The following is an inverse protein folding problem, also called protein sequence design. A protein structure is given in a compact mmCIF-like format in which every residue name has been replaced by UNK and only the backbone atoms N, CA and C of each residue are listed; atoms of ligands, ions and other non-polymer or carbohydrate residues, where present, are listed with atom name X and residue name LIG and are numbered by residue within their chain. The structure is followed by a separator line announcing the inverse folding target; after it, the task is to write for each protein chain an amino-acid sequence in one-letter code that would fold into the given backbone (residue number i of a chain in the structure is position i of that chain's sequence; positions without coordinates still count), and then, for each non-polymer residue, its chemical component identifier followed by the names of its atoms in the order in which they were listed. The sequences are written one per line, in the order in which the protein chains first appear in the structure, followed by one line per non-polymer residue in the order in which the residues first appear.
data_IF_171158215823
#
_entry.id   IF_171158215823
#
_cell.length_a   1.000
_cell.length_b   1.000
_cell.length_c   1.000
_cell.angle_alpha   90.00
_cell.angle_beta   90.00
_cell.angle_gamma   90.00
#
_symmetry.space_group_name_H-M   'P 1'
#
loop_
_entity.id
_entity.type
_entity.pdbx_description
1 polymer ?
#
# COMPACT_ATOMS: atom_id res chain seq x y z
N UNK A 1 -1.84 31.17 -32.03
CA UNK A 1 -1.29 30.44 -31.21
C UNK A 1 -1.23 30.76 -29.65
N UNK A 2 -0.46 32.08 -29.55
CA UNK A 2 -0.33 33.13 -28.12
C UNK A 2 -1.49 32.70 -27.41
N UNK A 3 -2.88 32.39 -27.55
CA UNK A 3 -3.67 32.57 -26.74
C UNK A 3 -4.06 30.89 -25.76
N UNK A 4 -4.07 30.07 -26.86
CA UNK A 4 -3.75 28.20 -26.90
C UNK A 4 -2.57 28.13 -25.69
N UNK A 5 -1.61 28.74 -25.80
CA UNK A 5 -0.47 28.32 -24.51
C UNK A 5 -1.02 28.91 -23.39
N UNK A 6 -1.74 30.14 -23.34
CA UNK A 6 -1.76 30.71 -22.22
C UNK A 6 -2.78 29.91 -21.74
N UNK A 7 -3.56 29.58 -22.50
CA UNK A 7 -5.18 28.38 -21.97
C UNK A 7 -4.50 26.56 -21.29
N UNK A 8 -3.81 26.63 -22.52
CA UNK A 8 -2.34 25.53 -21.70
C UNK A 8 -1.43 25.32 -20.43
N UNK A 9 -1.37 26.68 -20.45
CA UNK A 9 -0.43 26.91 -19.19
C UNK A 9 -1.50 26.99 -17.96
N UNK A 10 -2.67 27.48 -18.28
CA UNK A 10 -4.12 27.96 -16.73
C UNK A 10 -3.96 26.52 -16.35
N UNK A 11 -4.38 25.22 -17.15
CA UNK A 11 -4.74 24.42 -16.98
C UNK A 11 -4.12 23.40 -16.75
N UNK A 12 -2.79 23.50 -16.74
CA UNK A 12 -1.61 22.82 -16.12
C UNK A 12 -1.42 23.33 -14.77
N UNK A 13 -1.62 24.54 -14.07
CA UNK A 13 -1.59 25.30 -13.15
C UNK A 13 -2.75 24.26 -12.03
N UNK A 14 -3.90 24.04 -12.90
CA UNK A 14 -5.27 23.35 -11.45
C UNK A 14 -4.69 22.40 -11.68
N UNK A 15 -3.78 21.56 -11.52
CA UNK A 15 -3.75 20.02 -11.40
C UNK A 15 -3.95 19.94 -9.48
N UNK A 16 -4.85 18.97 -8.88
CA UNK A 16 -5.11 18.43 -7.81
C UNK A 16 -3.68 17.51 -7.61
N UNK A 17 -3.84 17.37 -6.37
CA UNK A 17 -2.47 16.65 -5.88
C UNK A 17 -3.43 15.05 -5.62
N UNK A 18 -3.02 14.15 -6.24
CA UNK A 18 -3.65 12.89 -6.67
C UNK A 18 -2.99 12.03 -5.27
N UNK A 19 -3.54 11.77 -4.04
CA UNK A 19 -3.69 11.16 -3.25
C UNK A 19 -4.32 9.75 -3.92
N UNK A 20 -3.11 8.57 -3.43
CA UNK A 20 -3.17 7.32 -3.74
C UNK A 20 -4.01 6.49 -2.60
N UNK A 21 -5.56 6.11 -3.32
CA UNK A 21 -6.18 5.36 -2.79
C UNK A 21 -6.08 4.01 -1.45
N UNK A 22 -4.75 3.99 -1.54
CA UNK A 22 -4.11 3.05 -0.60
C UNK A 22 -3.95 3.15 0.94
N UNK A 23 -4.89 4.05 1.35
CA UNK A 23 -4.70 4.67 2.72
C UNK A 23 -3.43 4.60 3.33
N UNK A 24 -2.12 4.31 2.61
CA UNK A 24 -0.58 4.22 2.78
C UNK A 24 -0.69 2.72 3.50
N UNK A 25 -1.51 2.18 2.56
CA UNK A 25 -0.82 0.34 2.88
C UNK A 25 0.51 0.31 2.05
N UNK A 26 0.91 -1.36 2.31
CA UNK A 26 2.14 -1.55 1.72
C UNK A 26 1.65 -2.16 0.43
N UNK A 27 2.16 -2.31 -0.70
CA UNK A 27 2.49 -3.08 -1.75
C UNK A 27 2.34 -4.30 -1.23
N UNK A 28 3.06 -5.35 -0.12
CA UNK A 28 3.05 -6.10 -0.15
C UNK A 28 2.35 -6.17 1.13
N UNK A 29 1.24 -7.32 1.46
CA UNK A 29 0.35 -7.85 2.55
C UNK A 29 1.57 -7.73 3.60
N UNK A 30 1.02 -7.78 4.99
CA UNK A 30 1.73 -8.02 6.06
C UNK A 30 1.73 -9.38 6.39
N UNK A 31 2.51 -10.40 6.61
CA UNK A 31 2.75 -11.49 6.68
C UNK A 31 3.62 -12.79 6.41
N UNK A 32 3.38 -13.69 5.60
CA UNK A 32 3.84 -14.95 5.60
C UNK A 32 4.98 -14.63 3.68
N UNK A 33 4.69 -14.01 3.19
CA UNK A 33 5.39 -13.29 1.89
C UNK A 33 5.69 -12.38 1.91
N UNK A 34 6.75 -11.41 1.44
CA UNK A 34 7.25 -10.43 0.92
C UNK A 34 7.96 -9.92 -0.28
N UNK A 35 8.40 -9.17 -0.19
CA UNK A 35 9.29 -8.67 -1.74
C UNK A 35 10.28 -10.23 -2.35
N UNK A 36 10.89 -11.08 -1.38
CA UNK A 36 11.54 -12.13 -1.95
C UNK A 36 10.45 -13.86 -2.50
N UNK A 37 8.78 -13.48 -2.68
CA UNK A 37 8.16 -14.41 -3.04
C UNK A 37 8.70 -14.48 -4.81
N UNK A 38 9.22 -13.78 -5.35
CA UNK A 38 9.20 -13.86 -6.68
C UNK A 38 10.72 -14.42 -7.00
N UNK A 39 11.28 -14.32 -5.53
CA UNK A 39 12.93 -15.16 -5.81
C UNK A 39 12.81 -16.48 -6.01
N UNK A 40 13.01 -17.14 -7.29
CA UNK A 40 12.57 -18.65 -7.53
C UNK A 40 14.15 -19.33 -6.94
N UNK A 41 14.21 -20.27 -5.98
CA UNK A 41 14.44 -21.11 -5.65
C UNK A 41 15.66 -22.17 -6.56
N UNK A 42 16.45 -22.35 -6.30
CA UNK A 42 17.25 -23.81 -7.26
C UNK A 42 16.05 -24.69 -7.77
N UNK A 43 16.62 -25.50 -8.20
CA UNK A 43 15.27 -26.65 -8.95
C UNK A 43 15.44 -27.56 -7.70
N UNK A 44 14.45 -27.74 -7.12
CA UNK A 44 14.28 -29.18 -6.18
C UNK A 44 12.08 -29.01 -5.95
N UNK A 45 12.22 -30.45 -4.93
CA UNK A 45 10.86 -30.17 -4.10
C UNK A 45 11.08 -29.65 -3.06
N UNK A 46 9.80 -28.77 -3.12
CA UNK A 46 10.12 -27.76 -1.72
C UNK A 46 9.16 -27.67 -0.91
N UNK A 47 8.81 -27.94 0.55
CA UNK A 47 7.82 -27.79 1.12
C UNK A 47 7.33 -26.46 1.94
N UNK A 48 6.19 -25.45 1.28
CA UNK A 48 6.00 -24.44 1.75
C UNK A 48 4.78 -24.13 2.50
N UNK A 49 5.08 -23.34 3.92
CA UNK A 49 4.15 -23.23 4.78
C UNK A 49 4.06 -21.54 4.93
N UNK A 50 3.01 -21.18 5.23
CA UNK A 50 1.95 -20.07 4.90
C UNK A 50 1.39 -20.00 6.37
N UNK A 51 1.83 -20.78 7.71
CA UNK A 51 1.10 -20.71 8.84
C UNK A 51 1.87 -19.38 9.84
N UNK A 52 0.70 -18.16 9.45
CA UNK A 52 0.63 -16.88 10.05
C UNK A 52 -0.26 -16.43 11.36
N UNK A 53 0.35 -16.37 12.10
CA UNK A 53 -0.23 -15.24 13.30
C UNK A 53 0.17 -13.93 13.19
N UNK A 54 -0.95 -13.37 13.23
CA UNK A 54 -1.18 -12.03 13.28
C UNK A 54 -1.72 -10.87 14.20
N UNK A 55 -1.39 -9.87 14.96
CA UNK A 55 -1.73 -9.13 16.06
C UNK A 55 -1.54 -7.80 15.74
N UNK A 56 -2.51 -7.08 15.94
CA UNK A 56 -2.58 -5.40 16.29
C UNK A 56 -3.36 -4.52 16.44
N UNK A 57 -2.96 -3.75 17.37
CA UNK A 57 -3.81 -2.63 18.57
C UNK A 57 -4.07 -1.36 18.29
N UNK A 58 -3.96 -1.15 16.95
CA UNK A 58 -3.82 0.20 15.70
C UNK A 58 -4.38 -0.18 14.31
N UNK A 59 -5.58 0.45 13.73
CA UNK A 59 -5.60 0.16 12.66
C UNK A 59 -5.25 1.91 12.38
N UNK A 60 -4.65 2.24 11.42
CA UNK A 60 -3.69 3.56 10.60
C UNK A 60 -4.64 4.00 9.52
N UNK A 61 -4.48 5.27 9.23
CA UNK A 61 -4.77 5.96 7.67
C UNK A 61 -3.62 6.06 7.59
N UNK A 62 -3.81 6.58 5.94
CA UNK A 62 -2.78 7.03 5.00
C UNK A 62 -1.81 8.26 5.83
N UNK A 63 -2.16 8.56 6.96
CA UNK A 63 -1.58 9.88 7.69
C UNK A 63 -0.95 9.05 8.84
N UNK A 64 -1.11 7.96 9.16
CA UNK A 64 -0.38 7.42 10.11
C UNK A 64 -1.56 7.53 11.53
N UNK A 65 -2.77 7.88 11.15
CA UNK A 65 -3.41 8.72 12.06
C UNK A 65 -4.56 7.31 13.09
N UNK A 66 -4.78 6.69 14.33
CA UNK A 66 -5.98 5.89 14.27
C UNK A 66 -7.08 6.17 13.69
N UNK A 67 -7.62 4.67 12.85
CA UNK A 67 -8.74 4.99 12.30
C UNK A 67 -10.31 4.60 12.72
N UNK A 68 -9.53 4.09 13.38
CA UNK A 68 -10.86 2.87 14.68
C UNK A 68 -10.57 3.02 15.64
N UNK A 69 -11.26 4.07 16.28
CA UNK A 69 -10.98 3.86 17.88
C UNK A 69 -10.92 2.50 18.19
N UNK A 70 -10.15 2.17 19.50
CA UNK A 70 -10.14 1.06 20.28
C UNK A 70 -9.78 -0.27 19.49
N UNK A 71 -9.33 -0.40 17.99
CA UNK A 71 -9.03 -1.92 17.11
C UNK A 71 -8.10 -2.16 18.10
N UNK A 72 -8.63 -3.41 17.99
CA UNK A 72 -7.69 -4.93 18.52
C UNK A 72 -8.15 -5.79 16.98
N UNK A 73 -6.77 -6.43 16.78
CA UNK A 73 -7.18 -7.59 16.01
C UNK A 73 -6.25 -8.69 16.51
N UNK A 74 -6.91 -10.15 16.69
CA UNK A 74 -5.81 -10.77 16.48
C UNK A 74 -6.45 -12.34 15.92
N UNK A 75 -5.42 -12.59 15.15
CA UNK A 75 -5.80 -13.55 13.61
C UNK A 75 -4.59 -15.09 13.61
N UNK A 76 -5.14 -15.69 13.72
CA UNK A 76 -4.50 -17.45 13.37
C UNK A 76 -4.86 -17.90 12.67
#
# INVERSE_FOLDING_TARGET
MRRMAVVVAAVTCLTVSAFATEMGGSAYPNGAEGIMAGALPPPGLYLLNYTTFYSADKFCDGNGNSAIPGFKLEAW
#
